data_IF_778313224460
#
_entry.id   IF_778313224460
#
_cell.length_a   1.000
_cell.length_b   1.000
_cell.length_c   1.000
_cell.angle_alpha   90.00
_cell.angle_beta   90.00
_cell.angle_gamma   90.00
#
_symmetry.space_group_name_H-M   'P 1'
#
loop_
_entity.id
_entity.type
_entity.pdbx_description
1 polymer ?
#
# COMPACT_ATOMS: atom_id res chain seq x y z
N UNK A 1 -8.40 24.23 17.01
CA UNK A 1 -8.76 23.06 15.99
C UNK A 1 -8.03 23.30 14.80
N UNK A 2 -7.33 21.91 14.58
CA UNK A 2 -6.33 21.36 13.86
C UNK A 2 -5.97 21.92 12.30
N UNK A 3 -5.70 22.36 11.59
CA UNK A 3 -5.65 22.56 10.55
C UNK A 3 -5.14 21.35 9.95
N UNK A 4 -3.74 20.67 10.45
CA UNK A 4 -3.25 19.33 9.95
C UNK A 4 -4.29 18.52 9.76
N UNK A 5 -5.24 18.29 10.78
CA UNK A 5 -6.24 17.12 10.88
C UNK A 5 -7.25 17.10 9.52
N UNK A 6 -7.55 18.62 9.18
CA UNK A 6 -8.24 18.64 8.33
C UNK A 6 -7.63 18.43 6.83
N UNK A 7 -6.24 18.68 7.02
CA UNK A 7 -5.48 18.72 5.47
C UNK A 7 -5.11 17.15 5.42
N UNK A 8 -5.02 16.36 6.30
CA UNK A 8 -4.76 15.02 6.77
C UNK A 8 -6.36 13.78 6.27
N UNK A 9 -7.32 13.98 6.84
CA UNK A 9 -8.66 13.97 5.75
C UNK A 9 -9.14 14.30 4.63
N UNK A 10 -8.91 15.34 4.02
CA UNK A 10 -8.81 15.66 2.97
C UNK A 10 -7.65 15.05 1.88
N UNK A 11 -6.32 14.80 2.17
CA UNK A 11 -5.78 14.32 1.40
C UNK A 11 -6.08 12.85 1.70
N UNK A 12 -6.45 11.79 2.56
CA UNK A 12 -6.84 10.79 2.69
C UNK A 12 -8.18 10.56 1.89
N UNK A 13 -9.15 11.72 1.48
CA UNK A 13 -10.62 10.68 0.73
C UNK A 13 -9.62 11.44 -0.47
N UNK A 14 -8.69 11.97 -0.64
CA UNK A 14 -7.92 12.23 -2.17
C UNK A 14 -7.19 10.70 -2.57
N UNK A 15 -6.34 10.48 -1.52
CA UNK A 15 -5.93 9.19 -1.72
C UNK A 15 -6.87 8.28 -2.09
N UNK A 16 -8.04 7.91 -1.38
CA UNK A 16 -9.12 7.25 -1.64
C UNK A 16 -9.75 7.05 -2.98
N UNK A 17 -10.05 8.62 -3.63
CA UNK A 17 -10.86 8.87 -4.41
C UNK A 17 -10.01 8.21 -5.65
N UNK A 18 -8.40 8.74 -5.17
CA UNK A 18 -7.43 8.81 -6.34
C UNK A 18 -7.34 7.51 -7.21
N UNK A 19 -8.23 5.96 -6.45
CA UNK A 19 -7.79 4.60 -6.90
C UNK A 19 -9.17 4.79 -7.61
N UNK A 20 -10.01 5.52 -7.91
CA UNK A 20 -11.45 5.66 -8.89
C UNK A 20 -11.05 5.36 -10.46
N UNK A 21 -10.08 6.13 -11.08
CA UNK A 21 -9.55 6.57 -11.90
C UNK A 21 -8.05 5.95 -12.39
N UNK A 22 -7.71 5.90 -13.43
CA UNK A 22 -6.30 5.49 -13.96
C UNK A 22 -6.00 7.30 -14.21
N UNK A 23 -4.95 7.13 -13.55
CA UNK A 23 -4.31 8.81 -13.77
C UNK A 23 -3.82 9.83 -12.15
N UNK A 24 -4.51 9.23 -11.62
CA UNK A 24 -4.46 9.98 -9.88
C UNK A 24 -3.55 9.35 -8.89
N UNK A 25 -2.74 8.36 -9.27
CA UNK A 25 -2.14 7.75 -8.06
C UNK A 25 -0.69 8.15 -7.93
N UNK A 26 0.19 9.34 -9.17
CA UNK A 26 0.83 10.21 -8.69
C UNK A 26 0.71 11.51 -7.81
N UNK A 27 -0.68 11.49 -7.90
CA UNK A 27 -1.22 12.55 -6.67
C UNK A 27 -1.47 12.55 -5.21
N UNK A 28 -2.71 11.15 -5.69
CA UNK A 28 -2.28 10.53 -3.92
C UNK A 28 -0.90 10.01 -3.52
N UNK A 29 0.36 9.95 -4.37
CA UNK A 29 1.80 9.70 -4.21
C UNK A 29 2.25 10.90 -3.32
N UNK A 30 2.52 12.41 -4.17
CA UNK A 30 2.97 13.43 -3.95
C UNK A 30 2.35 13.48 -1.96
N UNK A 31 0.46 13.41 -1.95
CA UNK A 31 0.08 13.95 -1.03
C UNK A 31 0.49 12.68 0.27
N UNK A 32 0.79 12.00 -0.15
CA UNK A 32 1.33 10.67 1.09
C UNK A 32 2.50 11.38 1.51
N UNK A 33 3.66 12.08 0.37
CA UNK A 33 4.57 11.88 0.70
C UNK A 33 4.73 13.36 1.35
N UNK A 34 3.88 14.25 1.43
CA UNK A 34 3.59 15.31 2.27
C UNK A 34 2.97 14.86 3.36
N UNK A 35 2.32 13.79 3.63
CA UNK A 35 2.01 13.48 5.06
C UNK A 35 2.93 13.83 6.40
N UNK A 36 2.77 14.20 7.78
CA UNK A 36 4.01 14.79 8.73
C UNK A 36 4.07 13.20 9.14
N UNK A 37 2.37 12.54 9.31
CA UNK A 37 2.64 11.19 9.90
C UNK A 37 1.93 10.16 9.39
N UNK A 38 2.29 9.23 8.53
CA UNK A 38 1.51 8.48 8.02
C UNK A 38 1.34 6.87 8.80
N UNK A 39 0.23 6.54 9.37
CA UNK A 39 -0.65 5.85 9.85
C UNK A 39 -0.69 4.32 8.75
N UNK A 40 -1.09 3.44 9.25
CA UNK A 40 -0.85 1.96 8.56
C UNK A 40 -1.88 2.05 7.63
N UNK A 41 -3.22 2.77 8.08
CA UNK A 41 -4.05 2.81 7.12
C UNK A 41 -3.99 3.41 5.40
N UNK A 42 -3.32 4.78 5.72
CA UNK A 42 -2.30 5.37 4.71
C UNK A 42 -1.27 4.55 3.87
N UNK A 43 -0.29 3.92 4.37
CA UNK A 43 0.17 2.88 3.80
C UNK A 43 -0.07 1.48 3.07
N UNK A 44 -1.28 1.32 3.67
CA UNK A 44 -2.03 0.00 3.08
C UNK A 44 -3.13 0.43 2.00
N UNK A 45 -3.67 1.74 2.23
CA UNK A 45 -4.31 2.55 0.74
C UNK A 45 -3.17 2.69 -0.53
N UNK A 46 -1.75 3.17 -0.28
CA UNK A 46 -0.90 3.53 -1.11
C UNK A 46 -0.62 2.30 -1.85
N UNK A 47 -0.19 1.32 -0.78
CA UNK A 47 0.45 0.07 -1.86
C UNK A 47 -0.81 -0.89 -2.42
N UNK A 48 -2.02 -0.76 -1.95
CA UNK A 48 -2.95 -1.40 -2.75
C UNK A 48 -3.32 -0.53 -3.70
N UNK A 49 -3.55 1.07 -3.83
CA UNK A 49 -3.07 1.95 -5.57
C UNK A 49 -2.62 1.43 -6.20
N UNK A 50 -0.94 1.58 -5.98
CA UNK A 50 -0.01 1.07 -6.95
C UNK A 50 -0.28 -0.08 -7.58
N UNK A 51 -0.45 -1.56 -6.55
CA UNK A 51 -0.84 -2.50 -7.61
C UNK A 51 -2.19 -2.34 -8.18
N UNK A 52 -3.08 -1.62 -7.56
CA UNK A 52 -4.31 -1.31 -8.91
C UNK A 52 -4.37 -1.07 -9.80
N UNK A 53 -3.25 -0.33 -9.87
CA UNK A 53 -2.13 0.71 -11.02
C UNK A 53 -1.68 0.21 -11.78
N UNK A 54 -1.27 -1.42 -11.47
CA UNK A 54 0.13 -2.12 -11.80
C UNK A 54 0.91 -1.64 -12.10
N UNK A 55 1.41 -0.79 -11.18
CA UNK A 55 2.91 -0.05 -10.45
C UNK A 55 3.42 -0.61 -9.99
N UNK A 56 4.03 -1.84 -10.28
CA UNK A 56 4.37 -3.28 -9.31
C UNK A 56 5.46 -2.88 -8.12
N UNK A 57 7.09 -1.79 -9.26
CA UNK A 57 7.61 -1.64 -8.07
C UNK A 57 7.68 -0.40 -7.47
N UNK A 58 6.85 0.81 -7.89
CA UNK A 58 6.18 1.76 -6.74
C UNK A 58 5.23 0.48 -5.52
N UNK A 59 4.73 -0.07 -5.70
CA UNK A 59 3.99 -0.94 -4.60
C UNK A 59 4.93 -1.69 -3.49
N UNK A 60 6.19 -2.04 -4.40
CA UNK A 60 7.09 -2.62 -3.58
C UNK A 60 7.84 -1.82 -2.90
N UNK A 61 8.40 -0.65 -3.16
CA UNK A 61 8.99 0.44 -3.11
C UNK A 61 8.48 0.98 -1.25
N UNK A 62 6.80 1.16 -1.71
CA UNK A 62 6.33 1.93 -0.33
C UNK A 62 6.46 0.39 0.36
N UNK A 63 5.88 -0.76 -0.14
CA UNK A 63 6.09 -2.29 0.93
C UNK A 63 7.52 -2.11 1.70
N UNK A 64 8.52 -2.06 1.08
CA UNK A 64 9.53 -2.33 1.81
C UNK A 64 9.98 -1.00 2.68
N UNK A 65 9.40 -0.07 2.52
CA UNK A 65 10.06 1.31 3.33
C UNK A 65 8.65 1.42 4.64
N UNK A 66 7.80 0.31 4.62
CA UNK A 66 6.71 0.19 5.38
C UNK A 66 7.12 -0.34 6.85
N UNK A 67 7.89 -0.17 8.00
CA UNK A 67 8.25 -1.55 9.03
C UNK A 67 7.12 -1.98 9.39
N UNK A 68 5.97 -1.28 9.63
CA UNK A 68 4.83 -2.04 10.65
C UNK A 68 3.82 -2.77 10.35
N UNK A 69 4.14 -3.64 9.30
CA UNK A 69 3.16 -4.28 7.97
C UNK A 69 2.36 -5.66 8.77
N UNK A 70 1.06 -5.53 9.06
CA UNK A 70 0.47 -6.27 8.94
C UNK A 70 0.47 -7.69 8.23
N UNK A 71 -0.66 -8.59 8.60
CA UNK A 71 -1.59 -9.58 7.44
C UNK A 71 -2.10 -8.71 6.43
N UNK A 72 -3.03 -8.09 6.37
CA UNK A 72 -3.31 -7.17 5.07
C UNK A 72 -2.54 -6.73 4.59
N UNK A 73 -1.28 -6.14 4.91
CA UNK A 73 -0.90 -5.66 3.97
C UNK A 73 0.29 -6.37 3.06
N UNK A 74 0.48 -7.94 4.01
CA UNK A 74 1.27 -9.06 2.86
C UNK A 74 0.31 -9.51 2.24
N UNK A 75 -0.78 -10.10 2.34
CA UNK A 75 -1.91 -10.32 1.46
C UNK A 75 -2.07 -9.79 0.18
N UNK A 76 -2.05 -8.20 0.59
CA UNK A 76 -2.52 -6.95 -0.29
C UNK A 76 -0.85 -7.53 -1.27
N UNK A 77 -0.14 -7.55 -0.98
CA UNK A 77 1.04 -7.84 -1.70
C UNK A 77 1.33 -9.10 -2.65
N UNK A 78 0.79 -10.10 -2.01
CA UNK A 78 0.84 -11.76 -2.29
C UNK A 78 -0.38 -11.48 -3.85
N UNK A 79 -1.38 -11.00 -3.20
CA UNK A 79 -2.12 -10.77 -4.35
C UNK A 79 -2.42 -9.99 -5.72
N UNK A 80 -1.79 -9.22 -4.88
CA UNK A 80 -1.33 -7.89 -6.07
C UNK A 80 -0.06 -8.78 -7.08
N UNK A 81 0.89 -9.07 -6.36
CA UNK A 81 1.20 -9.94 -7.46
C UNK A 81 0.77 -11.04 -8.31
N UNK A 82 0.09 -12.34 -7.82
CA UNK A 82 -0.67 -13.36 -8.34
C UNK A 82 -1.37 -12.63 -9.60
N UNK A 83 -2.09 -11.45 -9.26
CA UNK A 83 -3.18 -10.83 -10.50
C UNK A 83 -2.46 -10.36 -11.32
N UNK A 84 -1.34 -10.14 -11.42
CA UNK A 84 -0.34 -9.81 -12.61
C UNK A 84 0.53 -10.90 -12.90
N UNK A 85 0.42 -12.04 -12.63
CA UNK A 85 1.43 -13.16 -13.28
C UNK A 85 2.54 -13.38 -12.77
N UNK A 86 2.72 -12.62 -11.63
CA UNK A 86 4.29 -12.59 -10.75
C UNK A 86 4.57 -13.56 -9.52
N UNK A 87 4.51 -14.66 -10.37
CA UNK A 87 4.20 -16.01 -9.67
C UNK A 87 5.37 -16.24 -8.27
N UNK A 88 6.75 -15.73 -9.06
CA UNK A 88 7.54 -15.54 -8.30
C UNK A 88 7.96 -14.93 -7.13
N UNK A 89 7.76 -13.55 -7.47
CA UNK A 89 7.87 -12.45 -6.37
C UNK A 89 6.27 -12.60 -5.46
N UNK A 90 5.45 -13.16 -5.77
CA UNK A 90 4.44 -13.80 -5.01
C UNK A 90 5.07 -14.37 -3.65
N UNK A 91 5.70 -15.38 -3.97
CA UNK A 91 6.55 -16.78 -3.59
C UNK A 91 7.34 -16.07 -2.54
N UNK A 92 8.05 -14.87 -3.10
CA UNK A 92 8.87 -14.40 -2.20
C UNK A 92 8.60 -13.45 -1.30
N UNK A 93 7.47 -12.71 -1.07
CA UNK A 93 6.29 -11.58 -0.13
C UNK A 93 6.22 -13.07 0.33
N UNK A 94 5.55 -14.26 0.14
CA UNK A 94 4.94 -15.11 0.81
C UNK A 94 6.52 -15.59 1.98
N UNK A 95 7.14 -15.98 1.61
CA UNK A 95 8.24 -16.67 2.60
C UNK A 95 8.83 -14.82 3.63
N UNK A 96 9.11 -14.29 2.94
CA UNK A 96 9.59 -12.65 3.80
C UNK A 96 7.95 -12.69 4.55
N UNK A 97 6.88 -12.97 4.38
CA UNK A 97 6.00 -13.28 5.44
C UNK A 97 6.31 -13.94 6.68
N UNK A 98 6.66 -14.77 6.44
CA UNK A 98 7.06 -16.19 7.38
C UNK A 98 7.92 -16.18 8.42
N UNK A 99 9.15 -15.69 7.45
CA UNK A 99 10.39 -14.84 8.00
C UNK A 99 9.93 -13.85 9.41
N UNK A 100 9.01 -13.28 8.80
CA UNK A 100 8.81 -11.61 10.15
C UNK A 100 7.87 -12.05 10.98
N UNK A 101 7.33 -13.80 11.42
CA UNK A 101 7.09 -14.02 11.98
C UNK A 101 5.19 -13.94 12.22
N UNK A 102 4.68 -13.61 10.95
CA UNK A 102 3.31 -13.12 10.34
C UNK A 102 3.07 -14.36 9.45
N UNK A 103 1.69 -14.84 10.21
CA UNK A 103 1.05 -16.07 9.69
C UNK A 103 0.31 -15.22 8.41
N UNK A 104 0.08 -15.79 7.31
CA UNK A 104 -0.88 -15.64 6.08
C UNK A 104 -2.28 -16.02 6.79
N UNK A 105 -3.54 -15.82 6.62
CA UNK A 105 -4.56 -16.31 7.08
C UNK A 105 -4.76 -17.16 6.08
N UNK A 106 -5.10 -18.55 6.68
CA UNK A 106 -5.50 -19.69 5.83
C UNK A 106 -6.66 -19.74 5.46
N UNK A 107 -7.63 -18.79 5.35
CA UNK A 107 -9.30 -19.05 5.25
C UNK A 107 -9.23 -20.37 3.77
#
# INVERSE_FOLDING_TARGET
FDDSARARKVAWSSMTSGYAKRGKIDEAMRLFDEMPEKDQVAWNVMITGCLKCKEMDKARELFDKFTEKDVVTWNAMISGYVNCGYSKEALSIFKEMRDAGEHPDVG
#
